data_IF_371338351523
#
_entry.id   IF_371338351523
#
_cell.length_a   1.000
_cell.length_b   1.000
_cell.length_c   1.000
_cell.angle_alpha   90.00
_cell.angle_beta   90.00
_cell.angle_gamma   90.00
#
_symmetry.space_group_name_H-M   'P 1'
#
loop_
_entity.id
_entity.type
_entity.pdbx_description
1 polymer ?
#
# COMPACT_ATOMS: atom_id res chain seq x y z
N UNK A 1 -22.25 -11.27 -2.59
CA UNK A 1 -21.90 -9.70 -3.69
C UNK A 1 -20.88 -10.69 -4.66
N UNK A 2 -21.01 -10.40 -5.64
CA UNK A 2 -19.90 -10.43 -6.66
C UNK A 2 -18.60 -9.93 -6.64
N UNK A 3 -17.62 -10.52 -6.20
CA UNK A 3 -16.29 -9.61 -5.52
C UNK A 3 -15.38 -9.82 -6.75
N UNK A 4 -15.46 -11.01 -7.62
CA UNK A 4 -14.35 -11.10 -8.84
C UNK A 4 -14.63 -9.89 -9.83
N UNK A 5 -13.37 -9.06 -10.62
CA UNK A 5 -14.02 -8.78 -11.48
C UNK A 5 -13.22 -9.15 -12.58
N UNK A 6 -13.34 -9.06 -14.17
CA UNK A 6 -13.05 -9.37 -15.12
C UNK A 6 -11.06 -8.60 -15.10
N UNK A 7 -10.70 -7.75 -14.51
CA UNK A 7 -9.63 -6.93 -14.78
C UNK A 7 -9.65 -5.76 -13.98
N UNK A 8 -8.40 -5.01 -13.79
CA UNK A 8 -8.08 -3.92 -13.08
C UNK A 8 -8.92 -2.52 -13.36
N UNK A 9 -9.31 -2.44 -14.75
CA UNK A 9 -10.34 -1.29 -15.38
C UNK A 9 -11.60 -1.50 -15.01
N UNK A 10 -12.15 -2.50 -15.25
CA UNK A 10 -13.68 -2.69 -14.61
C UNK A 10 -13.82 -2.59 -13.10
N UNK A 11 -12.86 -3.13 -12.17
CA UNK A 11 -12.64 -2.82 -10.84
C UNK A 11 -12.39 -1.43 -10.15
N UNK A 12 -12.51 -0.58 -11.15
CA UNK A 12 -11.81 1.28 -10.84
C UNK A 12 -12.73 1.79 -11.14
N UNK A 13 -13.63 1.36 -12.51
CA UNK A 13 -14.11 2.52 -13.60
C UNK A 13 -15.43 2.78 -12.69
N UNK A 14 -15.78 2.27 -11.94
CA UNK A 14 -17.11 3.43 -10.72
C UNK A 14 -16.53 4.24 -9.73
N UNK A 15 -15.54 4.01 -9.31
CA UNK A 15 -14.92 3.83 -7.94
C UNK A 15 -14.11 5.52 -8.16
N UNK A 16 -13.05 5.50 -9.13
CA UNK A 16 -12.00 6.09 -9.53
C UNK A 16 -12.79 7.47 -9.91
N UNK A 17 -12.40 8.79 -9.16
CA UNK A 17 -12.95 10.15 -9.54
C UNK A 17 -11.79 10.90 -9.14
N UNK A 18 -11.84 12.82 -9.72
CA UNK A 18 -11.36 13.36 -9.07
C UNK A 18 -11.32 13.73 -7.51
N UNK A 19 -10.14 14.03 -6.66
CA UNK A 19 -9.76 14.36 -5.53
C UNK A 19 -10.36 13.22 -4.37
N UNK A 20 -10.46 12.19 -4.93
CA UNK A 20 -10.21 10.97 -4.07
C UNK A 20 -8.96 10.85 -3.10
N UNK A 21 -8.56 10.30 -1.49
CA UNK A 21 -7.56 9.24 -1.35
C UNK A 21 -7.54 8.18 -1.57
N UNK A 22 -6.31 7.91 -2.07
CA UNK A 22 -5.88 6.55 -2.72
C UNK A 22 -5.00 6.08 -1.37
N UNK A 23 -4.77 4.75 -1.16
CA UNK A 23 -3.59 4.41 -0.43
C UNK A 23 -3.16 3.24 -1.42
N UNK A 24 -2.00 2.83 -1.59
CA UNK A 24 -1.02 1.92 -2.50
C UNK A 24 -0.71 0.90 -1.43
N UNK A 25 -0.43 -0.28 -1.20
CA UNK A 25 0.30 -1.24 -0.88
C UNK A 25 1.65 -1.30 -1.09
N UNK A 26 2.59 -2.22 -1.15
CA UNK A 26 4.17 -2.14 -1.32
C UNK A 26 4.86 -1.32 -0.68
N UNK A 27 6.47 -1.63 -0.39
CA UNK A 27 7.42 -1.21 0.10
C UNK A 27 8.56 -0.89 -1.08
N UNK A 28 9.27 0.31 -1.24
CA UNK A 28 9.83 0.11 -2.63
C UNK A 28 8.56 -0.22 -3.99
N UNK A 29 9.14 -1.28 -4.75
CA UNK A 29 8.53 -1.52 -5.68
C UNK A 29 7.89 -3.21 -5.30
N UNK A 30 8.44 -3.23 -4.19
CA UNK A 30 7.98 -5.34 -3.61
C UNK A 30 6.63 -5.04 -3.25
N UNK A 31 5.56 -5.74 -3.64
CA UNK A 31 4.49 -5.92 -3.27
C UNK A 31 3.27 -4.83 -3.64
N UNK A 32 3.87 -3.60 -4.74
CA UNK A 32 3.30 -2.52 -5.56
C UNK A 32 2.13 -3.53 -6.04
N UNK A 33 0.82 -3.09 -5.90
CA UNK A 33 -0.21 -3.33 -7.21
C UNK A 33 -0.20 -2.49 -8.17
N UNK A 34 1.05 -2.65 -8.99
CA UNK A 34 0.95 -2.19 -10.41
C UNK A 34 0.03 -2.17 -11.43
N UNK A 35 -0.88 -3.03 -11.74
CA UNK A 35 -1.82 -3.45 -12.65
C UNK A 35 -3.54 -2.10 -12.28
N UNK A 36 -3.12 -2.22 -10.48
CA UNK A 36 -4.15 -1.48 -10.62
C UNK A 36 -3.90 -0.44 -10.43
N UNK A 37 -2.83 0.24 -10.20
CA UNK A 37 -1.85 1.45 -10.10
C UNK A 37 -1.91 1.72 -11.85
N UNK A 38 -1.97 1.16 -12.89
CA UNK A 38 -2.29 1.23 -14.16
C UNK A 38 -3.36 1.65 -14.54
N UNK A 39 -4.04 0.95 -13.79
CA UNK A 39 -5.60 1.09 -14.46
C UNK A 39 -5.97 2.51 -13.55
N UNK A 40 -5.41 2.84 -12.29
CA UNK A 40 -5.74 3.92 -11.78
C UNK A 40 -5.80 5.09 -12.83
N UNK A 41 -4.19 5.02 -13.49
CA UNK A 41 -3.93 6.31 -14.44
C UNK A 41 -4.71 6.35 -15.69
N UNK A 42 -5.02 4.90 -15.82
CA UNK A 42 -5.62 5.48 -17.44
C UNK A 42 -7.20 5.70 -17.04
N UNK A 43 -7.66 6.00 -15.73
CA UNK A 43 -8.90 6.72 -15.76
C UNK A 43 -8.85 8.29 -15.49
N UNK A 44 -7.58 8.75 -15.70
CA UNK A 44 -7.13 10.01 -16.15
C UNK A 44 -7.96 10.70 -14.91
N UNK A 45 -8.24 10.35 -13.57
CA UNK A 45 -8.71 11.01 -12.46
C UNK A 45 -7.51 11.78 -11.88
N UNK A 46 -7.94 13.26 -10.96
CA UNK A 46 -6.95 13.92 -10.87
C UNK A 46 -7.13 14.66 -9.21
N UNK A 47 -6.06 15.23 -9.07
CA UNK A 47 -6.37 15.64 -7.53
C UNK A 47 -6.06 14.68 -6.41
N UNK A 48 -5.88 13.47 -6.73
CA UNK A 48 -5.64 12.02 -5.95
C UNK A 48 -4.75 12.70 -4.45
N UNK A 49 -5.06 12.39 -3.41
CA UNK A 49 -4.24 11.74 -2.24
C UNK A 49 -3.57 10.67 -2.27
N UNK A 50 -2.93 10.56 -2.56
CA UNK A 50 -2.04 8.99 -2.36
C UNK A 50 -1.31 8.82 -1.15
N UNK A 51 -1.41 8.24 -0.55
CA UNK A 51 -1.13 7.19 0.37
C UNK A 51 0.19 6.03 0.88
N UNK A 52 1.22 6.23 0.79
CA UNK A 52 2.48 4.92 0.77
C UNK A 52 3.18 4.97 1.54
N UNK A 53 3.91 4.15 1.46
CA UNK A 53 5.35 4.34 2.00
C UNK A 53 6.62 5.28 1.34
N UNK A 54 6.30 5.36 0.12
CA UNK A 54 6.95 5.78 -1.35
C UNK A 54 6.53 5.89 -2.41
N UNK A 55 6.52 6.42 -3.93
CA UNK A 55 5.94 6.96 -4.95
C UNK A 55 6.56 5.60 -5.74
N UNK A 56 7.53 4.58 -5.40
CA UNK A 56 8.38 3.77 -6.16
C UNK A 56 9.41 4.39 -6.74
N UNK A 57 9.57 4.36 -7.80
CA UNK A 57 10.95 4.83 -8.56
C UNK A 57 10.64 5.21 -9.94
N UNK A 58 11.11 6.03 -10.52
CA UNK A 58 10.57 6.45 -12.06
C UNK A 58 10.72 5.45 -12.82
N UNK A 59 9.27 5.88 -13.80
CA UNK A 59 8.47 4.68 -14.69
C UNK A 59 7.71 3.79 -13.81
N UNK A 60 7.36 3.42 -12.50
CA UNK A 60 7.13 2.74 -12.15
C UNK A 60 6.33 2.79 -10.86
N UNK A 61 5.31 1.78 -10.13
CA UNK A 61 4.78 1.97 -8.99
C UNK A 61 3.88 3.48 -9.02
N UNK A 62 3.96 3.68 -7.97
CA UNK A 62 3.08 5.68 -8.07
C UNK A 62 3.68 6.77 -8.59
N UNK A 63 4.76 6.84 -9.36
CA UNK A 63 5.49 7.43 -10.04
C UNK A 63 4.73 7.58 -11.42
N UNK A 64 4.27 6.79 -11.75
CA UNK A 64 3.13 6.96 -13.25
C UNK A 64 2.11 7.70 -12.90
N UNK A 65 1.36 7.73 -11.57
CA UNK A 65 0.78 9.06 -11.27
C UNK A 65 1.18 10.77 -11.54
N UNK A 66 2.31 10.26 -10.80
CA UNK A 66 3.39 11.47 -10.51
C UNK A 66 3.45 12.16 -12.25
N UNK A 67 3.79 11.10 -12.82
CA UNK A 67 4.55 11.74 -14.65
C UNK A 67 3.19 12.06 -15.83
N UNK A 68 1.60 11.96 -15.18
CA UNK A 68 0.53 11.85 -15.37
C UNK A 68 -0.03 13.25 -14.36
N UNK A 69 0.82 13.81 -13.66
CA UNK A 69 0.39 14.74 -12.59
C UNK A 69 -1.06 14.41 -11.76
N UNK A 70 -1.35 13.42 -11.61
CA UNK A 70 -2.56 13.01 -11.48
C UNK A 70 -2.51 13.35 -9.47
N UNK A 71 -1.54 12.82 -8.72
CA UNK A 71 -1.49 13.28 -7.39
C UNK A 71 -1.22 14.16 -7.46
N UNK A 72 -1.99 15.42 -6.42
CA UNK A 72 -2.13 16.43 -5.53
C UNK A 72 -0.82 16.66 -4.52
N UNK A 73 -0.70 15.08 -3.75
CA UNK A 73 -0.72 15.13 -2.52
C UNK A 73 0.27 13.66 -1.90
N UNK A 74 1.17 13.68 -1.36
CA UNK A 74 1.71 12.42 -1.36
C UNK A 74 1.56 12.67 0.52
N UNK A 75 0.84 11.05 1.13
CA UNK A 75 1.48 11.00 2.92
C UNK A 75 2.23 9.97 2.62
N UNK A 76 3.64 10.23 2.96
CA UNK A 76 4.33 9.06 2.36
C UNK A 76 5.66 8.89 3.78
N UNK A 77 6.52 8.33 3.84
CA UNK A 77 7.54 7.74 5.21
C UNK A 77 9.04 8.22 3.85
N UNK A 78 8.94 8.12 2.69
CA UNK A 78 10.42 7.84 1.82
C UNK A 78 10.20 8.81 0.99
N UNK A 79 11.22 9.65 0.17
CA UNK A 79 10.89 10.08 -1.42
C UNK A 79 12.42 10.08 -1.96
N UNK A 80 13.47 9.72 -1.61
CA UNK A 80 14.62 9.16 -2.07
C UNK A 80 14.06 8.09 -3.43
N UNK A 81 15.12 7.88 -4.45
CA UNK A 81 15.68 6.80 -5.27
C UNK A 81 14.13 7.39 -7.04
N UNK A 82 13.21 7.85 -6.15
CA UNK A 82 11.96 8.59 -7.13
C UNK A 82 12.31 10.35 -7.72
N UNK A 83 13.33 10.33 -8.62
CA UNK A 83 13.77 11.95 -9.01
C UNK A 83 12.66 12.53 -9.28
N UNK A 84 11.25 12.43 -10.14
CA UNK A 84 10.14 12.90 -10.17
C UNK A 84 9.45 13.79 -8.94
N UNK A 85 9.42 12.22 -8.37
CA UNK A 85 8.94 13.06 -6.86
C UNK A 85 9.59 13.76 -6.15
N UNK A 86 10.92 14.30 -6.35
CA UNK A 86 11.67 15.09 -5.84
C UNK A 86 11.74 16.06 -6.77
N UNK A 87 12.11 16.25 -7.65
CA UNK A 87 11.42 17.27 -8.91
C UNK A 87 9.88 17.92 -8.26
N UNK A 88 8.78 17.38 -8.77
CA UNK A 88 7.93 17.78 -8.08
C UNK A 88 7.35 18.70 -6.72
N UNK A 89 8.03 18.13 -5.99
CA UNK A 89 8.09 18.69 -4.67
C UNK A 89 9.32 19.94 -4.51
N UNK A 90 10.32 19.55 -4.92
CA UNK A 90 11.11 20.88 -4.99
C UNK A 90 10.45 22.32 -5.70
N UNK A 91 9.77 21.99 -6.62
CA UNK A 91 8.58 22.60 -7.57
C UNK A 91 7.56 23.49 -6.80
N UNK A 92 7.29 22.89 -6.22
CA UNK A 92 5.96 23.14 -5.13
C UNK A 92 4.40 23.03 -6.26
N UNK A 93 5.02 21.91 -6.97
CA UNK A 93 3.89 21.30 -7.66
C UNK A 93 3.31 20.32 -7.08
N UNK A 94 3.77 19.53 -5.98
CA UNK A 94 3.23 18.53 -5.04
C UNK A 94 3.40 18.96 -3.70
N UNK A 95 2.04 18.62 -3.15
CA UNK A 95 2.04 18.44 -1.42
C UNK A 95 2.75 17.29 -1.04
N UNK A 96 3.68 17.13 -0.05
CA UNK A 96 4.23 15.91 0.77
C UNK A 96 3.48 16.60 2.52
N UNK A 97 3.04 15.54 2.80
CA UNK A 97 3.32 15.14 4.29
C UNK A 97 4.20 14.47 4.57
N UNK A 98 5.05 14.57 5.25
CA UNK A 98 5.90 13.59 5.78
C UNK A 98 5.55 13.02 6.60
N UNK A 99 6.30 11.46 6.85
CA UNK A 99 5.33 10.88 7.97
C UNK A 99 6.57 9.58 8.18
N UNK A 100 7.09 9.63 9.72
CA UNK A 100 8.17 8.34 9.87
C UNK A 100 7.28 7.13 9.60
N UNK A 101 7.99 6.46 9.67
CA UNK A 101 7.38 4.98 8.70
C UNK A 101 6.80 4.33 9.55
N UNK A 102 7.31 4.19 10.91
CA UNK A 102 6.53 3.44 12.01
C UNK A 102 5.41 4.32 12.61
N UNK A 103 5.31 5.42 12.06
CA UNK A 103 4.01 6.68 12.85
C UNK A 103 3.13 6.25 11.48
N UNK A 104 3.55 6.23 9.91
CA UNK A 104 3.03 6.05 8.85
C UNK A 104 2.00 4.84 8.83
N UNK A 105 2.79 3.68 9.43
CA UNK A 105 1.64 2.47 9.83
C UNK A 105 0.76 2.49 10.56
N UNK A 106 1.52 2.26 11.21
CA UNK A 106 0.31 2.96 12.78
C UNK A 106 -1.12 4.03 12.58
N UNK A 107 -0.78 5.02 11.79
CA UNK A 107 -1.57 5.93 11.63
C UNK A 107 -2.81 5.36 10.06
N UNK A 108 -2.34 4.04 9.07
CA UNK A 108 -2.80 3.21 8.40
C UNK A 108 -3.78 2.60 9.76
N UNK A 109 -3.10 1.40 10.06
CA UNK A 109 -3.23 0.48 11.25
C UNK A 109 -4.40 0.72 11.60
N UNK A 110 -4.57 2.31 12.32
CA UNK A 110 -5.49 2.93 13.63
C UNK A 110 -6.71 3.52 12.82
N UNK A 111 -6.67 3.82 11.34
CA UNK A 111 -7.71 3.84 10.58
C UNK A 111 -8.71 2.60 9.85
N UNK A 112 -7.88 1.26 9.74
CA UNK A 112 -8.45 0.33 10.11
C UNK A 112 -9.07 -0.57 11.08
N UNK A 113 -9.06 -0.11 12.35
CA UNK A 113 -8.83 -0.67 13.61
C UNK A 113 -10.24 0.43 14.23
N UNK A 114 -10.84 1.73 13.40
CA UNK A 114 -11.72 2.63 14.31
C UNK A 114 -11.01 3.53 15.17
N UNK A 115 -9.79 3.65 14.95
CA UNK A 115 -9.23 4.00 16.37
C UNK A 115 -8.71 5.87 15.58
N UNK A 116 -9.16 6.64 16.09
CA UNK A 116 -9.45 8.04 15.25
C UNK A 116 -7.86 8.76 16.05
N UNK A 117 -7.04 8.47 16.63
CA UNK A 117 -6.25 9.06 17.42
C UNK A 117 -5.20 8.11 18.07
N UNK A 118 -3.85 8.24 18.22
CA UNK A 118 -2.88 7.79 19.52
C UNK A 118 -1.66 8.56 19.41
N UNK A 119 -1.12 8.19 20.61
CA UNK A 119 -0.14 8.96 20.89
C UNK A 119 1.17 7.92 20.48
N UNK A 120 2.40 8.87 20.73
CA UNK A 120 4.09 8.25 19.84
C UNK A 120 4.36 9.45 20.69
N UNK A 121 6.05 8.36 20.88
CA UNK A 121 6.93 9.31 20.98
C UNK A 121 7.93 9.95 19.77
N UNK A 122 7.88 9.15 18.62
CA UNK A 122 8.13 9.51 17.34
C UNK A 122 8.15 10.36 17.16
N UNK A 123 9.28 11.45 16.59
CA UNK A 123 8.63 12.79 16.23
C UNK A 123 8.79 14.04 17.44
N UNK A 124 8.91 13.10 18.78
CA UNK A 124 8.83 14.35 19.35
C UNK A 124 10.05 15.42 19.82
N UNK A 125 9.80 17.07 19.69
CA UNK A 125 11.20 17.23 19.51
C UNK A 125 11.97 17.38 17.91
N UNK A 126 10.93 17.43 16.79
CA UNK A 126 10.97 17.55 15.52
C UNK A 126 9.99 18.40 15.12
N UNK A 127 10.15 18.94 14.07
CA UNK A 127 9.17 19.35 12.88
C UNK A 127 8.26 18.79 12.61
N UNK A 128 8.30 17.34 12.99
CA UNK A 128 6.76 16.32 13.18
C UNK A 128 5.80 16.35 13.59
N UNK A 129 5.97 16.99 14.77
CA UNK A 129 5.62 17.36 15.90
C UNK A 129 4.83 19.14 16.30
N UNK A 130 5.09 19.59 15.04
CA UNK A 130 4.67 20.96 14.79
C UNK A 130 3.31 21.33 14.80
N UNK A 131 2.67 22.04 15.24
CA UNK A 131 1.20 22.17 15.31
C UNK A 131 0.36 21.08 16.22
N UNK A 132 1.21 19.86 16.27
CA UNK A 132 0.12 18.28 16.54
C UNK A 132 -0.10 18.61 18.34
N UNK A 133 -0.82 17.89 19.00
CA UNK A 133 -1.16 17.88 20.81
C UNK A 133 -0.15 17.19 21.43
N UNK A 134 0.65 18.07 22.40
CA UNK A 134 1.64 16.95 23.18
C UNK A 134 0.66 16.59 24.39
N UNK A 135 1.44 15.13 25.07
CA UNK A 135 0.62 15.20 26.10
C UNK A 135 1.97 14.32 26.78
N UNK A 136 1.96 14.65 28.21
CA UNK A 136 2.82 13.74 29.21
C UNK A 136 2.42 12.28 29.07
N UNK A 137 2.91 11.36 29.27
CA UNK A 137 2.94 9.88 30.41
C UNK A 137 3.84 9.44 31.16
N UNK A 138 3.78 9.02 32.68
CA UNK A 138 5.16 9.03 32.84
C UNK A 138 6.12 9.79 32.70
N UNK A 139 6.19 11.22 33.12
CA UNK A 139 7.18 12.07 32.67
C UNK A 139 7.86 11.91 31.65
N UNK A 140 7.32 11.35 30.53
CA UNK A 140 7.64 11.22 28.98
C UNK A 140 6.65 12.16 28.09
N UNK A 141 7.48 12.77 27.10
CA UNK A 141 6.36 13.62 26.25
C UNK A 141 6.32 12.77 25.15
N UNK A 142 4.85 12.97 24.80
CA UNK A 142 4.51 11.55 23.45
C UNK A 142 3.73 13.04 22.32
N UNK A 143 3.40 12.64 21.44
CA UNK A 143 2.67 13.74 19.99
C UNK A 143 1.53 12.90 19.70
N UNK A 144 0.53 13.26 19.48
CA UNK A 144 -0.73 13.03 18.72
C UNK A 144 -0.92 13.00 17.53
N UNK A 145 -0.45 11.88 17.42
CA UNK A 145 -0.88 11.46 15.42
C UNK A 145 -2.79 10.89 15.07
N UNK A 146 -3.45 11.87 13.65
CA UNK A 146 -4.42 10.98 14.22
C UNK A 146 -4.51 9.76 12.60
N UNK A 147 -5.48 9.17 12.90
CA UNK A 147 -5.34 8.11 11.78
C UNK A 147 -5.32 9.16 10.56
N UNK A 148 -5.38 7.35 9.10
CA UNK A 148 -5.33 7.41 8.05
C UNK A 148 -6.25 6.57 7.29
N UNK A 149 -7.08 7.25 6.15
CA UNK A 149 -7.68 6.25 5.82
C UNK A 149 -7.94 6.70 4.78
N UNK A 150 -8.57 6.05 3.42
CA UNK A 150 -8.60 6.22 2.24
C UNK A 150 -10.08 5.53 1.48
N UNK A 151 -10.33 6.52 0.50
CA UNK A 151 -11.86 6.35 -0.59
C UNK A 151 -11.59 4.84 -1.02
N UNK A 152 -10.52 4.65 -1.59
CA UNK A 152 -10.11 3.47 -2.22
C UNK A 152 -8.57 2.79 -1.72
N UNK A 153 -8.55 1.45 -1.35
CA UNK A 153 -6.94 1.36 -0.92
C UNK A 153 -6.66 -0.20 -2.11
N UNK A 154 -5.64 0.20 -3.07
CA UNK A 154 -5.09 -1.01 -3.90
C UNK A 154 -3.89 -1.33 -3.19
N UNK A 155 -4.44 -2.94 -3.52
CA UNK A 155 -3.97 -3.60 -2.34
C UNK A 155 -2.81 -4.90 -3.59
N UNK A 156 -2.05 -5.64 -3.21
CA UNK A 156 -1.23 -6.86 -3.70
C UNK A 156 -1.54 -8.02 -2.71
N UNK A 157 -1.83 -9.46 -3.38
CA UNK A 157 -1.86 -9.87 -2.64
C UNK A 157 -1.24 -11.69 -3.78
N UNK A 158 -0.47 -12.10 -2.84
CA UNK A 158 -0.55 -13.82 -3.77
C UNK A 158 -1.53 -14.45 -3.69
N UNK A 159 -2.10 -14.67 -2.87
CA UNK A 159 -3.33 -15.73 -2.63
C UNK A 159 -4.44 -14.73 -2.21
N UNK A 160 -5.73 -14.84 -3.38
CA UNK A 160 -6.93 -14.56 -2.61
C UNK A 160 -8.39 -15.66 -2.66
N UNK A 161 -9.26 -16.07 -1.60
CA UNK A 161 -10.36 -16.43 -2.45
C UNK A 161 -11.14 -15.50 -3.08
N UNK A 162 -12.38 -15.93 -3.67
CA UNK A 162 -13.33 -15.74 -4.10
C UNK A 162 -14.42 -14.82 -3.32
N UNK A 163 -14.39 -15.27 -2.05
CA UNK A 163 -14.80 -14.28 -0.50
C UNK A 163 -14.00 -13.01 -0.57
N UNK A 164 -12.58 -12.93 -0.73
CA UNK A 164 -11.51 -11.92 -0.51
C UNK A 164 -10.73 -12.22 0.84
N UNK A 165 -10.73 -13.56 1.09
CA UNK A 165 -9.36 -13.72 2.04
C UNK A 165 -8.21 -14.12 1.45
N UNK A 166 -7.24 -13.18 2.07
CA UNK A 166 -5.90 -12.85 1.52
C UNK A 166 -4.82 -13.29 2.12
N UNK A 167 -3.70 -13.89 1.28
CA UNK A 167 -2.52 -14.62 1.84
C UNK A 167 -1.43 -13.69 1.32
N UNK A 168 -0.36 -13.16 2.07
CA UNK A 168 0.38 -12.13 1.14
C UNK A 168 1.75 -13.63 1.62
N UNK A 169 2.88 -12.94 0.22
CA UNK A 169 3.58 -13.67 1.08
C UNK A 169 5.39 -13.06 0.82
N UNK A 170 6.21 -13.34 2.11
CA UNK A 170 7.30 -12.67 2.49
C UNK A 170 7.45 -11.47 2.12
N UNK A 171 8.37 -10.68 1.77
CA UNK A 171 8.53 -8.98 1.67
C UNK A 171 7.18 -8.21 1.43
N UNK A 172 6.58 -9.32 0.35
CA UNK A 172 5.49 -8.44 -0.02
C UNK A 172 4.10 -8.39 0.95
N UNK A 173 4.34 -8.37 1.76
CA UNK A 173 3.24 -8.56 3.00
C UNK A 173 3.33 -7.32 3.41
N UNK A 174 4.44 -6.60 3.54
CA UNK A 174 5.11 -4.83 3.86
C UNK A 174 3.24 -4.23 4.18
N UNK A 175 2.87 -3.13 3.76
CA UNK A 175 1.63 -2.47 3.85
C UNK A 175 0.59 -2.65 3.64
N UNK A 176 1.12 -3.72 2.65
CA UNK A 176 -0.38 -4.20 2.29
C UNK A 176 -2.01 -4.66 3.13
N UNK A 177 -1.49 -5.57 4.46
CA UNK A 177 -2.48 -6.07 5.64
C UNK A 177 -3.45 -4.92 5.81
N UNK A 178 -2.18 -3.92 6.16
CA UNK A 178 -2.90 -2.87 7.37
C UNK A 178 -3.82 -1.50 6.23
N UNK A 179 -3.21 -1.43 5.31
CA UNK A 179 -3.93 -1.13 4.13
C UNK A 179 -5.12 -1.62 3.81
N UNK A 180 -5.44 -2.34 3.65
CA UNK A 180 -6.49 -3.30 2.92
C UNK A 180 -7.91 -3.25 4.08
N UNK A 181 -7.26 -3.04 5.33
CA UNK A 181 -8.34 -2.38 6.22
C UNK A 181 -8.57 -1.03 6.32
N UNK A 182 -7.94 -0.15 6.03
CA UNK A 182 -7.99 0.93 6.27
C UNK A 182 -9.03 2.05 4.81
N UNK A 183 -9.30 1.14 4.00
CA UNK A 183 -9.88 1.73 2.40
C UNK A 183 -11.54 1.24 2.89
N UNK A 184 -12.52 2.60 2.31
CA UNK A 184 -13.95 2.30 2.01
C UNK A 184 -14.07 1.20 1.41
N UNK A 185 -13.38 1.24 -0.38
CA UNK A 185 -12.92 0.30 -0.96
C UNK A 185 -11.70 -0.57 -0.99
N UNK A 186 -11.88 -1.40 -0.71
CA UNK A 186 -10.49 -2.37 -1.07
C UNK A 186 -10.49 -3.39 -2.48
N UNK A 187 -9.68 -2.93 -3.33
CA UNK A 187 -9.41 -3.31 -4.44
C UNK A 187 -8.25 -4.14 -4.81
N UNK A 188 -8.00 -5.53 -4.53
CA UNK A 188 -6.78 -6.62 -4.34
C UNK A 188 -6.79 -6.95 -5.75
N UNK A 189 -5.16 -7.06 -6.46
CA UNK A 189 -5.00 -7.30 -7.48
C UNK A 189 -4.45 -8.93 -6.50
N UNK A 190 -4.61 -10.41 -7.40
CA UNK A 190 -3.82 -11.45 -6.59
C UNK A 190 -3.31 -12.33 -7.71
N UNK A 191 -2.13 -12.77 -7.33
CA UNK A 191 -1.19 -13.79 -8.40
C UNK A 191 -2.16 -14.90 -8.23
N UNK A 192 -3.06 -15.40 -7.31
CA UNK A 192 -3.70 -16.72 -7.32
C UNK A 192 -4.76 -16.99 -6.79
N UNK A 193 -5.82 -17.02 -7.71
CA UNK A 193 -7.57 -17.07 -7.03
C UNK A 193 -8.04 -18.51 -6.87
N UNK A 194 -8.22 -18.79 -5.57
CA UNK A 194 -8.77 -20.08 -5.62
C UNK A 194 -10.39 -19.84 -4.84
N UNK A 195 -11.15 -21.27 -4.50
CA UNK A 195 -11.79 -21.15 -3.98
C UNK A 195 -12.22 -21.18 -2.69
N UNK A 196 -13.10 -20.49 -2.23
CA UNK A 196 -13.39 -20.66 -0.75
C UNK A 196 -13.21 -22.38 -0.17
N UNK A 197 -12.35 -22.25 1.14
CA UNK A 197 -12.41 -23.00 1.53
C UNK A 197 -10.24 -23.93 1.01
N UNK A 198 -10.44 -23.40 0.25
CA UNK A 198 -8.62 -23.55 -0.49
C UNK A 198 -7.91 -23.07 0.39
N UNK A 199 -7.99 -21.62 1.03
CA UNK A 199 -7.29 -21.38 2.11
C UNK A 199 -7.09 -22.22 3.51
N UNK A 200 -6.39 -22.58 3.96
CA UNK A 200 -6.01 -23.06 5.49
C UNK A 200 -6.85 -21.42 5.99
N UNK A 201 -7.66 -21.74 7.09
CA UNK A 201 -8.21 -20.70 8.11
C UNK A 201 -7.16 -19.91 8.57
N UNK A 202 -6.53 -20.95 9.33
CA UNK A 202 -5.15 -20.36 9.98
C UNK A 202 -4.44 -19.66 9.22
N UNK A 203 -4.20 -19.80 8.09
CA UNK A 203 -3.25 -19.18 7.25
C UNK A 203 -3.66 -18.05 6.92
N UNK A 204 -5.25 -17.19 6.91
CA UNK A 204 -5.68 -16.08 6.38
C UNK A 204 -4.95 -14.77 6.71
N UNK A 205 -4.44 -13.97 6.25
CA UNK A 205 -3.34 -12.88 6.56
C UNK A 205 -4.36 -11.67 6.76
N UNK A 206 -5.55 -11.17 5.81
CA UNK A 206 -6.90 -10.61 5.71
C UNK A 206 -8.12 -11.44 5.43
N UNK A 207 -8.49 -11.30 6.68
CA UNK A 207 -9.91 -11.54 6.16
C UNK A 207 -10.83 -11.20 5.22
N UNK A 208 -11.89 -11.66 4.18
CA UNK A 208 -12.62 -10.89 3.21
C UNK A 208 -13.47 -9.81 3.58
N UNK A 209 -13.61 -9.89 4.72
CA UNK A 209 -14.63 -8.60 5.68
C UNK A 209 -14.38 -7.26 4.89
N UNK A 210 -12.86 -7.20 4.44
CA UNK A 210 -11.93 -5.86 4.83
C UNK A 210 -12.12 -5.73 3.00
N UNK A 211 -12.40 -6.61 2.13
CA UNK A 211 -12.00 -6.82 0.43
C UNK A 211 -13.49 -6.64 -0.07
N UNK A 212 -13.95 -5.91 -0.91
CA UNK A 212 -14.80 -5.38 -1.86
C UNK A 212 -14.58 -6.20 -3.55
N UNK A 213 -12.89 -5.82 -3.87
CA UNK A 213 -13.24 -6.14 -5.37
C UNK A 213 -11.54 -7.24 -5.06
N UNK A 214 -11.73 -8.01 -6.15
CA UNK A 214 -10.37 -9.05 -6.76
C UNK A 214 -10.36 -8.96 -8.12
N UNK A 215 -9.25 -8.62 -8.68
CA UNK A 215 -8.37 -9.27 -9.96
C UNK A 215 -7.61 -10.01 -9.64
N UNK A 216 -7.69 -11.03 -10.31
CA UNK A 216 -6.75 -12.31 -10.94
C UNK A 216 -5.93 -11.93 -11.98
N UNK A 217 -4.83 -11.92 -11.41
CA UNK A 217 -3.85 -11.38 -12.21
C UNK A 217 -2.41 -11.86 -11.93
N UNK A 218 -2.34 -13.86 -12.69
CA UNK A 218 -1.13 -14.29 -12.74
C UNK A 218 0.51 -14.22 -12.96
N UNK A 219 0.05 -13.27 -14.02
CA UNK A 219 1.38 -13.08 -14.51
C UNK A 219 1.98 -11.47 -14.09
N UNK A 220 1.26 -10.90 -12.65
CA UNK A 220 1.50 -9.63 -12.28
C UNK A 220 3.35 -9.81 -12.38
N UNK A 221 3.64 -8.10 -12.91
CA UNK A 221 5.10 -7.21 -12.69
C UNK A 221 5.30 -7.89 -11.20
N UNK A 222 6.75 -8.34 -10.69
CA UNK A 222 7.53 -7.87 -9.64
C UNK A 222 8.62 -7.62 -9.81
N UNK A 223 8.97 -6.18 -9.41
CA UNK A 223 9.05 -5.16 -9.33
C UNK A 223 10.07 -5.29 -8.44
N UNK A 224 11.76 -4.87 -8.46
CA UNK A 224 12.61 -4.87 -7.26
C UNK A 224 13.72 -3.66 -7.46
N UNK A 225 14.14 -2.89 -6.71
CA UNK A 225 14.46 -1.89 -6.91
C UNK A 225 16.18 -1.49 -7.78
N UNK A 226 16.83 -2.83 -6.92
CA UNK A 226 18.23 -3.08 -6.42
C UNK A 226 18.07 -5.02 -6.68
N UNK A 227 18.52 -5.40 -7.86
CA UNK A 227 18.95 -7.25 -7.44
C UNK A 227 20.07 -7.18 -6.67
N UNK A 228 19.98 -7.67 -5.65
CA UNK A 228 21.46 -7.99 -4.93
C UNK A 228 21.24 -9.59 -4.35
N UNK A 229 20.70 -10.49 -5.36
CA UNK A 229 20.52 -12.14 -5.50
C UNK A 229 21.93 -12.21 -6.05
N UNK A 230 22.62 -13.01 -5.51
CA UNK A 230 23.57 -13.68 -6.48
C UNK A 230 22.62 -15.26 -7.40
N UNK A 231 23.66 -15.01 -8.82
CA UNK A 231 23.13 -16.73 -9.20
C UNK A 231 23.94 -17.47 -8.54
N UNK A 232 22.84 -18.82 -7.89
CA UNK A 232 23.55 -20.03 -7.71
C UNK A 232 24.34 -20.51 -8.45
N UNK A 233 25.21 -21.26 -7.74
CA UNK A 233 26.33 -21.74 -8.72
C UNK A 233 25.72 -23.28 -9.11
N UNK A 234 25.72 -23.74 -10.38
CA UNK A 234 25.27 -24.79 -11.12
C UNK A 234 25.78 -26.01 -10.09
N UNK A 235 25.27 -26.92 -9.07
CA UNK A 235 25.81 -28.09 -8.47
C UNK A 235 25.17 -27.69 -7.00
N UNK A 236 24.97 -26.13 -6.57
CA UNK A 236 24.68 -26.98 -5.31
C UNK A 236 23.24 -27.32 -4.85
N UNK A 237 23.10 -28.28 -4.05
CA UNK A 237 21.63 -28.29 -3.45
C UNK A 237 20.69 -27.63 -3.46
N UNK A 238 19.45 -27.62 -3.94
CA UNK A 238 18.75 -26.99 -3.84
C UNK A 238 18.46 -26.75 -2.03
N UNK A 239 18.05 -25.68 -1.56
CA UNK A 239 18.26 -25.36 -0.16
C UNK A 239 16.58 -25.91 0.55
N UNK A 240 16.26 -27.07 0.73
CA UNK A 240 14.82 -27.64 0.40
C UNK A 240 14.03 -26.64 0.97
N UNK A 241 13.01 -27.36 0.44
CA UNK A 241 11.53 -26.68 0.03
C UNK A 241 10.57 -27.16 1.16
N UNK A 242 11.79 -26.94 2.72
CA UNK A 242 10.82 -27.47 4.07
C UNK A 242 10.19 -26.46 4.03
N UNK A 243 8.48 -27.14 3.78
CA UNK A 243 7.72 -26.05 4.88
C UNK A 243 6.69 -26.36 3.75
N UNK A 244 5.93 -27.70 3.36
CA UNK A 244 4.31 -27.51 3.26
C UNK A 244 3.63 -26.83 4.65
N UNK A 245 3.02 -25.60 4.28
CA UNK A 245 2.37 -25.28 4.56
C UNK A 245 1.31 -24.62 3.78
#
# INVERSE_FOLDING_TARGET
MRKVYSDAKSALADIARDNITVMAGGFGLCGMPEDLIIALRDTGAKGITAISNNAGVDGKGLSLLLETRQIRKMISSYVGENKLFAAQYLAGELELEFNPQGTLAERIRAGGAGVPAFFTKTGVGTIIADGKPIQEFDGEKYVMERWLRADISLVHAWMADTEGNLVFRKTARNFNPMMATAGKVTVVQCEHLVKPGDINPDHIHTPGVFVQRIVHVPTAAKYIENRTTRKRSSGAPAAGTGGEI
#
